data_IF_867734741024
#
_entry.id   IF_867734741024
#
_cell.length_a   1.000
_cell.length_b   1.000
_cell.length_c   1.000
_cell.angle_alpha   90.00
_cell.angle_beta   90.00
_cell.angle_gamma   90.00
#
_symmetry.space_group_name_H-M   'P 1'
#
loop_
_entity.id
_entity.type
_entity.pdbx_description
1 polymer ?
#
# COMPACT_ATOMS: atom_id res chain seq x y z
N UNK A 1 -5.33 17.23 9.44
CA UNK A 1 -4.76 17.34 10.73
C UNK A 1 -3.47 16.77 11.03
N UNK A 2 -3.11 16.79 12.58
CA UNK A 2 -1.75 16.15 12.99
C UNK A 2 -2.26 16.37 14.41
N UNK A 3 -2.13 15.13 15.13
CA UNK A 3 -2.19 14.97 16.11
C UNK A 3 -1.48 13.52 17.07
N UNK A 4 -0.78 13.91 18.59
CA UNK A 4 -0.28 12.61 18.95
C UNK A 4 -0.84 12.42 19.95
N UNK A 5 -0.94 10.97 20.81
CA UNK A 5 -1.69 10.20 21.16
C UNK A 5 -0.76 8.97 21.65
N UNK A 6 -0.62 8.73 23.14
CA UNK A 6 -0.07 7.94 23.65
C UNK A 6 1.08 7.30 23.38
N UNK A 7 1.76 7.93 22.59
CA UNK A 7 3.68 7.68 21.73
C UNK A 7 3.36 7.48 20.53
N UNK A 8 2.28 7.96 19.62
CA UNK A 8 1.67 7.55 18.31
C UNK A 8 1.57 8.90 17.74
N UNK A 9 2.30 9.65 16.74
CA UNK A 9 1.98 10.78 15.46
C UNK A 9 0.97 10.31 14.46
N UNK A 10 0.13 10.67 14.76
CA UNK A 10 -1.00 10.20 13.25
C UNK A 10 -0.91 11.66 12.96
N UNK A 11 -0.95 11.68 11.31
CA UNK A 11 -1.22 13.31 10.33
C UNK A 11 -1.90 12.48 8.95
N UNK A 12 -2.81 13.17 9.09
CA UNK A 12 -3.59 13.34 7.79
C UNK A 12 -3.24 14.05 6.58
N UNK A 13 -2.74 13.80 5.32
CA UNK A 13 -2.50 14.97 4.62
C UNK A 13 -3.61 14.73 3.17
N UNK A 14 -4.01 15.71 2.96
CA UNK A 14 -5.00 15.57 1.66
C UNK A 14 -4.55 16.03 0.14
N UNK A 15 -4.85 15.69 -0.41
CA UNK A 15 -3.72 15.48 -1.77
C UNK A 15 -5.43 15.52 -2.80
N UNK A 16 -5.79 16.21 -4.18
CA UNK A 16 -6.50 16.11 -5.73
C UNK A 16 -5.92 14.59 -6.06
N UNK A 17 -6.59 14.02 -6.32
CA UNK A 17 -6.66 12.44 -6.67
C UNK A 17 -7.30 12.79 -8.11
N UNK A 18 -7.39 11.93 -9.05
CA UNK A 18 -7.84 11.63 -10.65
C UNK A 18 -9.65 11.77 -10.24
N UNK A 19 -10.47 11.57 -9.15
CA UNK A 19 -11.53 11.37 -8.86
C UNK A 19 -11.30 12.08 -7.83
N UNK A 20 -10.96 12.93 -7.28
CA UNK A 20 -11.31 13.96 -6.34
C UNK A 20 -10.57 14.19 -5.16
N UNK A 21 -10.85 14.85 -4.13
CA UNK A 21 -10.07 14.96 -2.85
C UNK A 21 -9.80 13.24 -2.05
N UNK A 22 -8.36 12.76 -2.16
CA UNK A 22 -7.99 11.54 -1.01
C UNK A 22 -7.41 12.40 0.64
N UNK A 23 -7.38 10.73 1.01
CA UNK A 23 -6.21 11.43 2.18
C UNK A 23 -5.54 10.57 2.74
N UNK A 24 -3.99 11.03 2.78
CA UNK A 24 -3.15 10.46 3.18
C UNK A 24 -3.13 10.21 4.69
N UNK A 25 -3.02 8.94 5.40
CA UNK A 25 -2.97 9.05 6.89
C UNK A 25 -1.34 8.25 6.71
N UNK A 26 -0.35 9.25 7.75
CA UNK A 26 0.85 8.79 7.92
C UNK A 26 1.44 8.98 9.82
N UNK A 27 1.33 8.01 10.37
CA UNK A 27 2.22 7.45 11.33
C UNK A 27 3.65 7.01 11.61
N UNK A 28 3.56 7.49 12.65
CA UNK A 28 4.86 7.57 13.30
C UNK A 28 5.47 7.53 14.53
N UNK A 29 6.63 7.49 15.38
CA UNK A 29 7.21 8.08 16.54
C UNK A 29 7.01 9.77 17.13
N UNK A 30 6.59 10.22 17.63
CA UNK A 30 6.13 11.52 18.07
C UNK A 30 7.65 12.16 17.93
N UNK A 31 7.38 13.47 17.08
CA UNK A 31 9.25 14.13 17.18
C UNK A 31 9.84 13.33 16.33
N UNK A 32 9.78 12.37 15.61
CA UNK A 32 10.54 12.40 14.51
C UNK A 32 10.54 12.83 13.19
N UNK A 33 11.70 13.09 13.13
CA UNK A 33 11.71 15.02 12.14
C UNK A 33 12.31 13.99 10.56
N UNK A 34 13.16 12.95 10.88
CA UNK A 34 13.08 12.07 9.37
C UNK A 34 13.48 10.38 9.37
N UNK A 35 12.06 9.92 9.33
CA UNK A 35 12.32 8.76 9.25
C UNK A 35 13.34 7.96 8.44
N UNK A 36 13.72 6.41 8.88
CA UNK A 36 14.93 5.70 8.11
C UNK A 36 14.64 4.85 6.48
N UNK A 37 12.68 4.93 7.21
CA UNK A 37 11.88 4.00 5.87
C UNK A 37 10.37 4.50 5.89
N UNK A 38 9.82 4.78 4.62
CA UNK A 38 8.36 4.48 4.73
C UNK A 38 7.46 3.32 4.32
N UNK A 39 6.73 2.91 4.97
CA UNK A 39 5.94 1.91 4.27
C UNK A 39 4.49 2.44 3.75
N UNK A 40 4.33 2.51 2.82
CA UNK A 40 2.96 2.94 2.67
C UNK A 40 1.97 1.77 1.68
N UNK A 41 1.05 1.49 2.74
CA UNK A 41 0.19 0.47 2.66
C UNK A 41 -1.30 0.85 1.71
N UNK A 42 -1.60 0.34 0.84
CA UNK A 42 -2.84 0.55 -0.21
C UNK A 42 -3.50 -0.40 0.70
N UNK A 43 -4.79 0.06 1.09
CA UNK A 43 -5.92 -0.62 1.94
C UNK A 43 -6.77 -0.79 0.88
N UNK A 44 -7.45 -2.06 0.96
CA UNK A 44 -8.60 -2.33 0.31
C UNK A 44 -9.62 -2.40 1.58
N UNK A 45 -10.92 -2.86 1.58
CA UNK A 45 -12.11 -2.63 2.35
C UNK A 45 -11.75 -3.18 3.83
N UNK A 46 -11.08 -4.24 4.23
CA UNK A 46 -10.78 -4.96 5.03
C UNK A 46 -9.77 -4.33 6.09
N UNK A 47 -8.70 -4.09 5.15
CA UNK A 47 -7.20 -2.93 5.34
C UNK A 47 -7.62 -1.94 6.06
N UNK A 48 -8.69 -1.20 5.77
CA UNK A 48 -9.06 0.64 5.50
C UNK A 48 -10.28 0.26 7.02
N UNK A 49 -10.86 -0.82 7.33
CA UNK A 49 -11.60 -1.24 8.91
C UNK A 49 -10.48 -1.67 9.72
N UNK A 50 -9.61 -2.10 9.30
CA UNK A 50 -8.53 -2.74 9.93
C UNK A 50 -7.34 -1.60 11.03
N UNK A 51 -6.95 -0.47 9.58
CA UNK A 51 -6.35 1.09 10.22
C UNK A 51 -7.48 1.71 11.38
N UNK A 52 -8.33 1.77 10.97
CA UNK A 52 -9.23 2.26 11.62
C UNK A 52 -9.23 2.12 13.16
N UNK A 53 -9.65 0.15 12.86
CA UNK A 53 -9.83 -0.18 14.45
C UNK A 53 -8.49 -0.01 15.50
N UNK A 54 -7.20 -0.63 14.65
CA UNK A 54 -5.97 0.12 15.39
C UNK A 54 -5.78 1.33 15.50
N UNK A 55 -6.34 2.79 15.10
CA UNK A 55 -5.52 4.00 15.50
C UNK A 55 -7.05 4.21 16.46
N UNK A 56 -8.48 3.64 16.28
CA UNK A 56 -9.43 4.79 17.33
C UNK A 56 -8.70 4.93 18.59
N UNK A 57 -7.80 3.81 19.37
CA UNK A 57 -7.48 4.18 21.06
C UNK A 57 -6.86 5.11 21.02
N UNK A 58 -6.11 5.65 19.89
CA UNK A 58 -5.59 6.60 20.09
C UNK A 58 -6.33 8.40 19.79
N UNK A 59 -6.53 8.26 18.31
CA UNK A 59 -7.36 9.04 17.46
C UNK A 59 -8.36 8.81 17.25
N UNK A 60 -9.34 8.75 18.29
CA UNK A 60 -11.06 8.35 17.67
C UNK A 60 -11.71 9.60 17.43
N UNK A 61 -11.27 10.87 17.90
CA UNK A 61 -11.76 12.25 17.77
C UNK A 61 -11.57 12.84 16.15
N UNK A 62 -9.83 12.46 15.80
CA UNK A 62 -9.66 13.04 14.92
C UNK A 62 -9.72 12.36 13.74
N UNK A 63 -9.81 11.07 13.61
CA UNK A 63 -10.33 10.29 12.80
C UNK A 63 -12.09 10.53 11.78
N UNK A 64 -13.14 11.07 12.93
CA UNK A 64 -13.73 11.93 12.70
C UNK A 64 -14.96 11.17 12.10
N UNK A 65 -15.08 10.03 11.91
CA UNK A 65 -16.03 8.68 11.55
C UNK A 65 -17.18 8.53 12.72
N UNK A 66 -18.68 8.37 12.18
CA UNK A 66 -19.68 8.00 12.56
C UNK A 66 -19.70 6.47 12.95
N UNK A 67 -19.04 5.98 12.09
CA UNK A 67 -19.38 4.41 12.35
C UNK A 67 -17.68 3.77 12.14
N UNK A 68 -16.86 3.81 13.47
CA UNK A 68 -15.58 3.66 13.66
C UNK A 68 -16.27 1.95 14.02
N UNK A 69 -14.98 0.68 13.43
CA UNK A 69 -15.05 -0.10 14.17
C UNK A 69 -14.46 -0.40 15.72
N UNK A 70 -15.05 -1.55 16.10
CA UNK A 70 -14.65 -2.03 17.46
C UNK A 70 -13.08 -1.98 17.69
N UNK A 71 -12.44 -1.10 18.77
CA UNK A 71 -11.02 -0.35 19.20
C UNK A 71 -10.36 -1.85 19.25
N UNK A 72 -8.99 -2.06 18.38
CA UNK A 72 -8.18 -2.71 18.53
C UNK A 72 -6.97 -2.17 19.36
N UNK A 73 -6.92 -2.86 20.70
CA UNK A 73 -5.84 -2.65 21.56
C UNK A 73 -4.28 -2.76 21.37
N UNK A 74 -4.69 -4.64 20.78
CA UNK A 74 -3.45 -4.95 20.59
C UNK A 74 -2.66 -4.32 19.28
N UNK A 75 -3.46 -4.34 18.26
CA UNK A 75 -2.54 -3.81 16.77
C UNK A 75 -2.31 -2.28 17.20
N UNK A 76 -2.77 -1.32 18.03
CA UNK A 76 -2.22 -0.28 18.54
C UNK A 76 -1.05 -0.52 19.00
N UNK A 77 -0.88 -1.32 20.50
CA UNK A 77 -0.07 -1.60 20.93
C UNK A 77 1.37 -1.89 20.31
N UNK A 78 1.35 -2.65 19.26
CA UNK A 78 1.84 -2.94 18.10
C UNK A 78 3.01 -2.21 17.80
N UNK A 79 2.01 -1.15 16.77
CA UNK A 79 2.79 0.17 16.28
C UNK A 79 3.45 0.86 17.25
N UNK A 80 2.96 1.10 18.35
CA UNK A 80 3.85 1.41 19.42
C UNK A 80 4.83 0.95 19.66
N UNK A 81 5.21 -0.35 19.62
CA UNK A 81 6.06 -1.11 20.34
C UNK A 81 7.05 -0.73 18.77
N UNK A 82 6.62 -0.99 17.82
CA UNK A 82 7.35 -0.92 16.63
C UNK A 82 7.73 0.81 16.06
N UNK A 83 7.27 1.39 16.43
CA UNK A 83 7.95 2.99 16.14
C UNK A 83 8.75 3.14 17.31
N UNK A 84 8.53 2.29 18.67
CA UNK A 84 9.92 2.49 19.76
C UNK A 84 11.06 2.24 19.09
N UNK A 85 10.86 1.18 18.65
CA UNK A 85 12.01 0.52 18.11
C UNK A 85 13.13 0.66 16.55
N UNK A 86 11.63 1.43 15.75
CA UNK A 86 12.32 1.67 14.44
C UNK A 86 11.99 2.94 14.38
N UNK A 87 12.64 3.39 13.35
CA UNK A 87 12.48 5.05 12.94
C UNK A 87 11.80 5.11 12.04
N UNK A 88 10.60 4.38 11.75
CA UNK A 88 10.47 4.32 10.90
C UNK A 88 8.72 5.10 10.97
N UNK A 89 8.11 4.87 9.01
CA UNK A 89 6.77 5.70 8.82
C UNK A 89 6.06 4.95 8.51
N UNK A 90 4.93 4.62 9.11
CA UNK A 90 3.73 3.91 8.12
C UNK A 90 2.80 4.93 7.74
N UNK A 91 2.52 4.62 6.18
CA UNK A 91 1.76 5.59 5.12
C UNK A 91 0.23 4.65 4.86
N UNK A 92 -0.73 5.13 4.93
CA UNK A 92 -2.49 4.05 4.34
C UNK A 92 -2.46 5.27 3.44
N UNK A 93 -2.83 4.88 2.53
CA UNK A 93 -3.96 5.25 1.10
C UNK A 93 -5.46 3.79 1.29
N UNK A 94 -6.21 4.96 1.55
CA UNK A 94 -7.46 4.16 0.75
C UNK A 94 -7.80 4.56 0.04
N UNK A 95 -7.67 3.95 -1.58
CA UNK A 95 -7.88 5.06 -2.73
C UNK A 95 -9.35 4.70 -3.16
N UNK A 96 -9.88 5.06 -4.28
CA UNK A 96 -11.41 5.34 -4.84
C UNK A 96 -11.89 3.73 -4.50
N UNK A 97 -13.48 4.03 -4.09
CA UNK A 97 -14.38 2.61 -3.80
C UNK A 97 -14.15 2.38 -2.46
N UNK A 98 -12.74 2.87 -1.87
CA UNK A 98 -12.34 2.29 -0.50
C UNK A 98 -12.59 3.40 0.44
N UNK A 99 -13.59 2.76 1.63
CA UNK A 99 -13.50 4.07 2.81
C UNK A 99 -14.71 4.74 2.65
N UNK A 100 -14.69 5.73 3.73
CA UNK A 100 -16.23 6.57 3.63
C UNK A 100 -16.37 7.50 2.34
N UNK A 101 -15.13 7.89 1.39
CA UNK A 101 -15.31 8.68 -0.27
C UNK A 101 -15.78 7.81 -1.24
N UNK A 102 -16.34 6.42 -0.65
CA UNK A 102 -16.64 5.66 -1.99
C UNK A 102 -18.07 5.65 -2.95
N UNK A 103 -17.84 6.19 -3.73
CA UNK A 103 -18.92 6.53 -4.84
C UNK A 103 -20.13 5.20 -4.40
N UNK A 104 -21.12 5.54 -4.29
CA UNK A 104 -22.39 4.71 -4.47
C UNK A 104 -21.99 3.73 -5.36
N UNK A 105 -21.61 2.52 -5.52
CA UNK A 105 -21.73 1.70 -6.45
C UNK A 105 -22.61 0.97 -7.59
N UNK A 106 -23.15 1.91 -7.50
CA UNK A 106 -24.33 2.55 -8.59
C UNK A 106 -23.49 3.50 -9.63
N UNK A 107 -22.70 3.96 -9.72
CA UNK A 107 -22.22 5.13 -10.35
C UNK A 107 -20.30 4.54 -10.76
N UNK A 108 -20.45 2.99 -10.76
CA UNK A 108 -18.91 2.59 -11.27
C UNK A 108 -19.34 2.28 -12.32
N UNK A 109 -18.88 3.25 -13.65
CA UNK A 109 -18.70 2.77 -14.87
C UNK A 109 -17.47 2.14 -15.12
N UNK A 110 -17.72 0.60 -15.29
CA UNK A 110 -16.33 -0.49 -15.57
C UNK A 110 -15.47 -0.70 -14.77
N UNK A 111 -15.11 -1.66 -14.00
CA UNK A 111 -14.19 -1.74 -13.02
C UNK A 111 -13.05 -1.72 -13.08
N UNK A 112 -12.51 -2.07 -14.41
CA UNK A 112 -11.11 -1.35 -15.17
C UNK A 112 -10.44 0.21 -15.21
N UNK A 113 -12.08 1.04 -15.01
CA UNK A 113 -11.56 2.26 -15.22
C UNK A 113 -10.93 3.00 -13.97
N UNK A 114 -11.65 2.12 -12.71
CA UNK A 114 -11.01 2.45 -11.43
C UNK A 114 -10.38 1.85 -10.80
N UNK A 115 -9.53 0.76 -11.49
CA UNK A 115 -8.04 0.13 -11.24
C UNK A 115 -7.29 1.23 -11.65
N UNK A 116 -7.53 2.29 -13.05
CA UNK A 116 -6.68 2.62 -13.44
C UNK A 116 -6.34 4.42 -12.51
N UNK A 117 -7.68 4.08 -12.22
CA UNK A 117 -7.74 5.66 -11.29
C UNK A 117 -6.86 5.44 -9.48
N UNK A 118 -7.72 4.12 -9.10
CA UNK A 118 -6.28 3.94 -7.98
C UNK A 118 -5.08 4.03 -8.18
N UNK A 119 -4.12 3.53 -9.18
CA UNK A 119 -3.43 3.11 -9.42
C UNK A 119 -2.67 4.70 -9.84
N UNK A 120 -3.28 5.92 -10.51
CA UNK A 120 -3.01 7.18 -10.60
C UNK A 120 -3.52 7.87 -8.91
N UNK A 121 -4.04 8.08 -8.16
CA UNK A 121 -3.94 7.76 -6.64
C UNK A 121 -2.85 7.49 -5.59
N UNK A 122 -2.75 6.38 -5.70
CA UNK A 122 -1.51 5.76 -5.18
C UNK A 122 -0.12 6.51 -5.50
N UNK A 123 -0.06 6.96 -6.63
CA UNK A 123 1.22 7.68 -7.72
C UNK A 123 1.24 8.83 -7.09
N UNK A 124 0.01 9.81 -6.97
CA UNK A 124 -0.26 10.51 -6.30
C UNK A 124 -0.10 10.82 -4.60
N UNK A 125 0.15 10.00 -4.20
CA UNK A 125 0.18 9.69 -2.56
C UNK A 125 2.10 9.76 -2.77
N UNK A 126 2.09 8.95 -3.27
CA UNK A 126 3.42 8.16 -3.42
C UNK A 126 4.55 9.99 -3.40
N UNK A 127 3.94 11.16 -4.50
CA UNK A 127 4.48 12.24 -4.42
C UNK A 127 4.27 13.08 -3.78
N UNK A 128 2.89 12.70 -2.85
CA UNK A 128 2.72 13.35 -1.91
C UNK A 128 3.60 13.38 -0.68
N UNK A 129 4.21 12.38 -0.22
CA UNK A 129 4.69 11.81 0.71
C UNK A 129 6.20 12.64 0.55
N UNK A 130 6.79 12.38 -0.54
CA UNK A 130 7.92 12.85 -1.07
C UNK A 130 8.12 14.30 -1.36
N UNK A 131 6.95 15.05 -1.49
CA UNK A 131 6.93 17.05 -1.15
C UNK A 131 6.13 17.10 0.01
N UNK A 132 5.14 16.70 0.37
CA UNK A 132 4.14 17.62 1.28
C UNK A 132 4.50 16.78 2.98
N UNK A 133 4.79 15.53 2.74
CA UNK A 133 5.33 14.69 3.48
C UNK A 133 6.37 14.84 3.95
N UNK A 134 7.36 15.71 3.62
CA UNK A 134 8.70 15.68 4.00
C UNK A 134 9.96 14.51 4.21
N UNK A 135 9.38 13.90 3.50
CA UNK A 135 10.01 12.79 3.11
C UNK A 135 10.94 12.46 1.67
N UNK A 136 11.55 13.61 1.03
CA UNK A 136 12.06 13.31 -0.35
C UNK A 136 13.04 12.24 -0.93
N UNK A 137 13.99 11.85 0.14
CA UNK A 137 14.76 10.73 -0.18
C UNK A 137 14.61 9.63 0.55
N UNK A 138 14.06 9.55 1.62
CA UNK A 138 13.35 8.12 2.39
C UNK A 138 13.28 6.86 1.81
N UNK A 139 14.09 6.18 1.71
CA UNK A 139 13.59 4.75 1.12
C UNK A 139 12.01 4.29 1.29
N UNK A 140 11.71 4.08 0.42
CA UNK A 140 9.91 3.40 0.59
C UNK A 140 9.63 2.21 -0.41
N UNK A 141 9.26 1.31 0.71
CA UNK A 141 8.34 -0.08 0.60
C UNK A 141 6.81 0.43 0.55
N UNK A 142 6.46 0.02 -0.93
CA UNK A 142 4.99 -0.04 -0.88
C UNK A 142 4.49 -1.95 -0.91
N UNK A 143 3.37 -1.49 -0.09
CA UNK A 143 2.65 -3.25 0.34
C UNK A 143 1.50 -2.67 -0.32
N UNK A 144 0.55 -3.88 -0.60
CA UNK A 144 -0.72 -4.13 -1.23
C UNK A 144 -1.31 -5.70 -0.90
N UNK A 145 -2.74 -5.59 -0.44
CA UNK A 145 -3.00 -7.14 -0.46
C UNK A 145 -4.33 -7.24 -1.25
N UNK A 146 -4.32 -8.80 -2.14
CA UNK A 146 -5.48 -8.96 -2.95
C UNK A 146 -4.92 -7.93 -4.00
N UNK A 147 -6.32 -7.35 -4.95
CA UNK A 147 -6.46 -6.22 -5.80
C UNK A 147 -5.42 -5.52 -5.74
N UNK A 148 -5.30 -4.64 -4.26
CA UNK A 148 -4.61 -3.52 -3.72
C UNK A 148 -3.61 -4.08 -4.12
N UNK A 149 -2.89 -5.17 -4.10
CA UNK A 149 -1.41 -5.98 -4.78
C UNK A 149 -0.93 -5.22 -6.03
N UNK A 150 -2.19 -5.45 -7.24
CA UNK A 150 -2.07 -5.60 -8.34
C UNK A 150 -2.15 -3.69 -8.77
N UNK A 151 -2.57 -2.76 -8.44
CA UNK A 151 -2.48 -1.70 -7.72
C UNK A 151 -1.39 -0.68 -7.40
N UNK A 152 -0.88 -1.25 -6.24
CA UNK A 152 0.81 -1.28 -5.58
C UNK A 152 1.46 -1.75 -6.86
N UNK A 153 1.63 -2.21 -7.15
CA UNK A 153 2.95 -2.79 -8.31
C UNK A 153 2.47 -1.80 -9.35
N UNK A 154 1.73 -2.04 -10.28
CA UNK A 154 1.09 -1.02 -11.50
C UNK A 154 1.88 0.32 -10.96
N UNK A 155 1.47 0.94 -9.83
CA UNK A 155 1.40 2.37 -9.34
C UNK A 155 3.25 2.99 -8.73
N UNK A 156 3.75 1.44 -8.36
CA UNK A 156 5.08 2.03 -8.31
C UNK A 156 6.16 2.09 -9.62
N UNK A 157 5.74 1.16 -10.56
CA UNK A 157 6.66 0.80 -11.80
C UNK A 157 6.63 2.47 -12.36
N UNK A 158 5.91 3.52 -12.17
CA UNK A 158 6.57 4.72 -12.67
C UNK A 158 6.90 5.87 -11.94
N UNK A 159 7.09 5.11 -10.26
CA UNK A 159 7.67 6.27 -9.47
C UNK A 159 9.41 5.38 -9.32
N UNK A 160 9.82 6.75 -8.78
CA UNK A 160 11.16 6.72 -9.07
C UNK A 160 11.25 6.01 -7.22
N UNK A 161 12.69 5.23 -7.26
CA UNK A 161 13.21 5.26 -6.07
C UNK A 161 11.85 4.32 -4.63
N UNK A 162 11.02 3.66 -5.30
CA UNK A 162 10.70 2.44 -4.75
C UNK A 162 11.49 1.05 -4.22
N UNK A 163 12.10 1.09 -3.13
CA UNK A 163 13.07 0.19 -2.62
C UNK A 163 12.86 -1.36 -2.42
N UNK A 164 11.40 -1.25 -1.93
CA UNK A 164 10.94 -3.07 -2.19
C UNK A 164 9.75 -3.05 -2.16
N UNK A 165 8.62 -4.03 -3.13
CA UNK A 165 7.32 -4.11 -2.93
C UNK A 165 6.99 -5.28 -2.02
N UNK A 166 6.20 -5.11 -1.13
CA UNK A 166 5.03 -6.49 -0.45
C UNK A 166 4.52 -7.05 -1.26
N UNK A 167 3.68 -7.85 -1.69
CA UNK A 167 2.73 -7.78 -2.42
C UNK A 167 1.97 -9.21 -1.74
N UNK A 168 0.79 -9.25 -1.27
CA UNK A 168 0.54 -10.15 -0.59
C UNK A 168 -1.04 -10.63 -1.80
N UNK A 169 -1.20 -11.82 -1.40
CA UNK A 169 -1.75 -12.63 -2.69
C UNK A 169 -2.37 -12.22 -3.90
N UNK A 170 -1.04 -11.61 -4.36
CA UNK A 170 -1.40 -11.23 -6.13
C UNK A 170 -1.72 -12.21 -6.94
N UNK A 171 -2.87 -11.61 -7.71
CA UNK A 171 -3.23 -12.94 -8.56
C UNK A 171 -2.12 -12.85 -9.77
N UNK A 172 -1.99 -14.33 -9.84
CA UNK A 172 -1.11 -14.82 -10.62
C UNK A 172 -0.84 -14.75 -12.59
N UNK A 173 -2.60 -14.11 -12.55
CA UNK A 173 -2.79 -13.48 -13.72
C UNK A 173 -3.94 -12.51 -14.12
N UNK A 174 -4.13 -11.61 -14.83
CA UNK A 174 -5.17 -10.55 -14.92
C UNK A 174 -6.66 -11.38 -15.35
N UNK A 175 -6.63 -12.74 -15.83
CA UNK A 175 -7.73 -13.28 -15.64
C UNK A 175 -8.24 -14.11 -15.23
N UNK A 176 -7.16 -14.06 -13.31
CA UNK A 176 -7.98 -13.97 -12.20
C UNK A 176 -8.31 -13.18 -11.76
N UNK A 177 -8.20 -11.83 -12.09
CA UNK A 177 -8.59 -10.89 -11.09
C UNK A 177 -9.67 -9.92 -12.07
N UNK A 178 -10.10 -9.04 -11.47
CA UNK A 178 -11.00 -7.95 -12.42
C UNK A 178 -10.18 -6.63 -12.61
N UNK A 179 -8.87 -6.95 -12.06
CA UNK A 179 -7.41 -5.45 -12.23
C UNK A 179 -7.18 -5.23 -13.28
N UNK A 180 -7.40 -4.15 -14.18
CA UNK A 180 -7.39 -3.90 -15.42
C UNK A 180 -7.23 -4.64 -16.66
N UNK A 181 -8.45 -5.50 -16.86
CA UNK A 181 -8.42 -6.56 -17.80
C UNK A 181 -8.02 -6.55 -19.09
N UNK A 182 -7.86 -5.20 -19.56
CA UNK A 182 -7.24 -4.73 -20.93
C UNK A 182 -5.49 -4.74 -21.04
N UNK A 183 -5.44 -5.25 -19.43
CA UNK A 183 -3.67 -4.83 -19.52
C UNK A 183 -3.08 -6.34 -19.90
N UNK A 184 -4.07 -7.26 -20.37
CA UNK A 184 -3.33 -8.65 -20.43
C UNK A 184 -2.66 -8.97 -21.71
N UNK A 185 -3.36 -7.84 -22.62
CA UNK A 185 -3.15 -7.85 -24.14
C UNK A 185 -1.41 -7.18 -23.99
N UNK A 186 -0.86 -6.62 -23.30
CA UNK A 186 0.42 -5.84 -23.16
C UNK A 186 1.42 -6.85 -22.21
N UNK A 187 0.94 -7.06 -20.70
CA UNK A 187 1.79 -7.39 -19.96
C UNK A 187 0.96 -8.39 -18.93
N UNK A 188 1.10 -9.80 -18.05
CA UNK A 188 0.75 -10.43 -17.11
C UNK A 188 1.33 -9.90 -16.32
N UNK A 189 0.77 -10.69 -14.96
CA UNK A 189 1.34 -10.06 -13.19
C UNK A 189 2.71 -10.36 -13.42
N UNK A 190 3.34 -11.80 -13.92
CA UNK A 190 4.90 -12.51 -13.72
C UNK A 190 5.48 -11.65 -14.45
N UNK A 191 4.96 -10.81 -15.66
CA UNK A 191 5.61 -9.88 -16.53
C UNK A 191 6.03 -8.52 -15.62
N UNK A 192 5.22 -8.22 -15.40
CA UNK A 192 4.90 -7.00 -14.69
C UNK A 192 5.68 -6.88 -13.11
N UNK A 193 5.68 -8.23 -12.11
CA UNK A 193 6.51 -8.88 -11.61
C UNK A 193 8.30 -8.36 -11.51
N UNK A 194 8.23 -9.13 -13.11
CA UNK A 194 10.22 -8.94 -13.53
C UNK A 194 10.35 -7.66 -13.83
N UNK A 195 9.64 -6.75 -14.67
CA UNK A 195 10.32 -5.22 -14.65
C UNK A 195 10.61 -4.91 -13.27
N UNK A 196 9.33 -4.85 -12.46
CA UNK A 196 9.75 -4.23 -10.70
C UNK A 196 10.91 -4.28 -10.51
N UNK A 197 11.39 -5.64 -10.66
CA UNK A 197 12.73 -6.26 -10.08
C UNK A 197 14.03 -5.39 -10.73
N UNK A 198 14.23 -4.98 -12.07
CA UNK A 198 15.07 -4.24 -12.43
C UNK A 198 15.30 -2.87 -10.92
N UNK A 199 14.18 -2.33 -10.94
CA UNK A 199 14.55 -0.90 -9.58
C UNK A 199 14.07 -1.79 -8.62
N UNK A 200 13.69 -2.93 -7.82
CA UNK A 200 13.23 -2.58 -6.44
C UNK A 200 13.30 -4.11 -6.42
N UNK A 201 13.71 -4.36 -4.83
CA UNK A 201 12.90 -6.02 -4.13
C UNK A 201 11.95 -6.01 -4.28
N UNK A 202 11.08 -7.04 -4.63
CA UNK A 202 9.94 -7.73 -5.09
C UNK A 202 9.83 -9.18 -3.82
N UNK A 203 8.66 -8.81 -2.86
CA UNK A 203 8.19 -9.92 -2.12
C UNK A 203 7.20 -10.54 -2.32
N UNK A 204 6.74 -11.15 -2.71
CA UNK A 204 5.23 -12.05 -2.98
C UNK A 204 5.00 -12.85 -1.37
N UNK A 205 3.88 -12.48 -1.42
CA UNK A 205 3.44 -13.31 -0.05
C UNK A 205 2.23 -14.37 -0.78
N UNK A 206 2.66 -15.34 -0.78
CA UNK A 206 1.98 -16.12 -1.47
C UNK A 206 1.75 -18.09 -0.83
N UNK A 207 0.87 -18.96 -1.19
CA UNK A 207 0.98 -20.41 -0.32
C UNK A 207 1.87 -21.17 -1.27
N UNK A 208 2.09 -20.82 -2.60
CA UNK A 208 3.37 -21.85 -3.02
C UNK A 208 3.58 -20.60 -4.61
N UNK A 209 5.02 -20.97 -5.13
CA UNK A 209 5.44 -20.54 -5.87
C UNK A 209 5.45 -21.14 -7.64
N UNK A 210 4.31 -22.00 -7.77
CA UNK A 210 3.68 -22.03 -8.91
C UNK A 210 2.98 -20.28 -9.68
N UNK A 211 3.46 -20.52 -11.00
CA UNK A 211 2.95 -19.59 -11.76
C UNK A 211 4.17 -18.34 -12.01
N UNK A 212 5.10 -18.35 -10.75
CA UNK A 212 6.06 -17.49 -10.65
C UNK A 212 7.27 -17.34 -11.77
N UNK A 213 7.25 -18.34 -12.49
CA UNK A 213 8.38 -19.13 -12.81
C UNK A 213 8.56 -18.44 -14.09
N UNK A 214 8.58 -17.26 -14.58
CA UNK A 214 9.14 -15.62 -15.00
C UNK A 214 9.63 -15.00 -14.58
N UNK A 215 9.30 -14.76 -13.35
CA UNK A 215 10.02 -13.35 -12.54
C UNK A 215 11.12 -13.72 -12.02
N UNK A 216 11.43 -15.17 -11.91
CA UNK A 216 12.66 -16.10 -11.19
C UNK A 216 13.47 -16.57 -12.22
N UNK A 217 12.90 -17.00 -13.22
CA UNK A 217 14.37 -17.24 -14.37
C UNK A 217 14.38 -15.85 -15.02
N UNK A 218 13.98 -14.64 -15.05
CA UNK A 218 14.42 -13.40 -15.23
C UNK A 218 15.22 -12.74 -14.05
N UNK A 219 15.12 -12.82 -13.07
CA UNK A 219 16.19 -12.83 -11.90
C UNK A 219 17.31 -13.29 -11.76
N UNK A 220 17.40 -14.86 -12.24
CA UNK A 220 18.48 -15.89 -12.10
C UNK A 220 19.61 -14.81 -13.96
N UNK A 221 18.60 -15.04 -15.13
CA UNK A 221 19.30 -15.03 -15.86
C UNK A 221 20.41 -13.48 -16.17
N UNK A 222 19.35 -12.52 -15.17
CA UNK A 222 20.16 -11.36 -15.07
C UNK A 222 20.67 -11.12 -13.90
N UNK A 223 20.81 -11.67 -13.19
CA UNK A 223 21.67 -11.74 -12.10
C UNK A 223 21.41 -11.41 -10.83
N UNK A 224 20.15 -11.00 -10.96
CA UNK A 224 19.19 -10.42 -9.86
C UNK A 224 18.65 -11.09 -8.29
N UNK A 225 20.16 -11.13 -7.74
CA UNK A 225 20.11 -12.05 -6.63
C UNK A 225 19.39 -10.96 -5.49
N UNK A 226 18.42 -12.10 -5.08
CA UNK A 226 18.00 -11.92 -3.95
C UNK A 226 16.60 -10.72 -4.18
N UNK A 227 16.54 -10.17 -5.25
CA UNK A 227 15.35 -8.82 -5.55
C UNK A 227 14.34 -9.85 -5.75
N UNK A 228 14.05 -11.17 -6.03
CA UNK A 228 12.41 -11.66 -5.90
C UNK A 228 12.52 -12.60 -4.87
N UNK A 229 11.47 -12.82 -3.85
CA UNK A 229 11.44 -13.76 -2.92
C UNK A 229 10.03 -13.76 -3.07
N UNK A 230 9.45 -15.74 -2.79
CA UNK A 230 8.47 -16.23 -2.65
C UNK A 230 8.58 -16.41 -1.47
N UNK A 231 6.99 -15.81 -0.23
CA UNK A 231 7.09 -16.21 1.15
C UNK A 231 5.97 -16.80 1.35
N UNK A 232 5.67 -18.06 2.20
CA UNK A 232 4.60 -18.38 2.91
C UNK A 232 3.79 -17.11 3.42
N UNK A 233 2.38 -16.73 3.30
CA UNK A 233 1.51 -15.57 4.13
C UNK A 233 2.13 -15.88 5.48
N UNK A 234 1.94 -14.42 6.37
CA UNK A 234 1.94 -14.95 7.92
C UNK A 234 0.38 -15.27 8.03
N UNK A 235 0.33 -16.23 9.03
CA UNK A 235 -0.84 -16.83 9.78
C UNK A 235 -1.48 -15.47 9.75
N UNK A 236 -3.24 -15.42 9.70
CA UNK A 236 -4.09 -14.94 10.09
C UNK A 236 -4.03 -14.62 11.53
N UNK A 237 -4.27 -13.00 11.77
CA UNK A 237 -3.93 -12.50 13.04
C UNK A 237 -5.21 -12.66 13.90
#
# INVERSE_FOLDING_TARGET
FSAQSKGVSLRAIDFDGPAGRRTLYVSHYPGLEEPDLVVLTTLGNEGWKDFLAAMRPGFEKELGFVDLPAPNLKSFKQHQGMYRSFKWAMAYLAPSGIGPESPSTEDAEEESSLDAIRVLELRKAIQTLRSAGGMPKVPMWLQGHGDMAGVTLYAGLFEPDIARFDLHDLPKSHNQSSFLKNALTILDFPQTVALALENSQVILYQDNEKGWDYPASAAKRLQWNNRLQIRTPPPPK
#
